data_IF_194581706065
#
_entry.id   IF_194581706065
#
_cell.length_a   1.000
_cell.length_b   1.000
_cell.length_c   1.000
_cell.angle_alpha   90.00
_cell.angle_beta   90.00
_cell.angle_gamma   90.00
#
_symmetry.space_group_name_H-M   'P 1'
#
loop_
_entity.id
_entity.type
_entity.pdbx_description
1 polymer ?
#
# COMPACT_ATOMS: atom_id res chain seq x y z
N UNK A 1 -4.57 24.65 -2.95
CA UNK A 1 -5.85 24.42 -4.19
C UNK A 1 -5.20 23.45 -4.94
N UNK A 2 -4.09 24.20 -5.84
CA UNK A 2 -3.28 23.91 -6.86
C UNK A 2 -2.43 22.59 -6.80
N UNK A 3 -1.78 22.22 -5.82
CA UNK A 3 -0.94 21.49 -5.33
C UNK A 3 -1.76 19.91 -5.67
N UNK A 4 -3.56 19.94 -4.98
CA UNK A 4 -4.08 19.03 -5.26
C UNK A 4 -4.78 18.24 -6.72
N UNK A 5 -4.92 19.07 -7.31
CA UNK A 5 -5.38 18.53 -8.88
C UNK A 5 -4.18 18.46 -9.85
N UNK A 6 -2.99 18.68 -9.30
CA UNK A 6 -1.80 17.75 -9.61
C UNK A 6 -1.31 16.85 -9.58
N UNK A 7 -2.28 16.33 -8.47
CA UNK A 7 -2.16 14.89 -8.05
C UNK A 7 -2.83 14.02 -8.05
N UNK A 8 -4.08 14.47 -8.32
CA UNK A 8 -5.30 13.91 -8.92
C UNK A 8 -4.82 13.74 -10.31
N UNK A 9 -4.29 14.55 -11.22
CA UNK A 9 -4.11 14.58 -12.75
C UNK A 9 -3.08 13.23 -12.94
N UNK A 10 -1.94 13.47 -11.57
CA UNK A 10 -0.76 12.34 -11.59
C UNK A 10 -0.57 11.03 -11.61
N UNK A 11 -2.10 10.78 -10.91
CA UNK A 11 -2.81 9.46 -10.16
C UNK A 11 -3.47 9.25 -11.56
N UNK A 12 -4.54 10.28 -12.04
CA UNK A 12 -5.44 9.51 -13.25
C UNK A 12 -4.44 9.10 -14.12
N UNK A 13 -3.60 9.48 -14.48
CA UNK A 13 -2.32 9.03 -15.85
C UNK A 13 -1.55 7.71 -15.10
N UNK A 14 -1.71 7.67 -14.18
CA UNK A 14 -0.70 6.47 -13.09
C UNK A 14 -1.65 5.29 -13.46
N UNK A 15 -3.07 5.39 -13.13
CA UNK A 15 -3.97 4.46 -13.02
C UNK A 15 -4.80 3.74 -14.75
N UNK A 16 -4.51 5.21 -15.43
CA UNK A 16 -4.64 4.99 -16.90
C UNK A 16 -4.47 4.16 -17.65
N UNK A 17 -2.94 3.75 -17.08
CA UNK A 17 -1.83 2.78 -17.72
C UNK A 17 -2.15 1.20 -17.31
N UNK A 18 -2.78 1.30 -16.21
CA UNK A 18 -3.00 -0.15 -15.42
C UNK A 18 -3.97 -1.34 -16.64
N UNK A 19 -2.91 -2.35 -16.63
CA UNK A 19 -3.51 -3.31 -17.26
C UNK A 19 -3.61 -4.87 -16.22
N UNK A 20 -4.04 -5.62 -16.63
CA UNK A 20 -3.78 -7.20 -16.10
C UNK A 20 -2.95 -7.93 -16.87
N UNK A 21 -1.99 -8.39 -16.13
CA UNK A 21 -1.37 -9.47 -15.99
C UNK A 21 -0.77 -10.60 -15.76
N UNK A 22 -1.73 -11.77 -16.15
CA UNK A 22 -1.70 -12.88 -15.79
C UNK A 22 -2.26 -12.61 -14.10
N UNK A 23 -3.45 -12.31 -14.14
CA UNK A 23 -4.27 -12.06 -13.28
C UNK A 23 -3.88 -11.29 -12.52
N UNK A 24 -3.48 -10.39 -11.92
CA UNK A 24 -2.94 -9.38 -11.79
C UNK A 24 -2.78 -7.59 -11.93
N UNK A 25 -2.97 -6.90 -11.32
CA UNK A 25 -3.08 -5.76 -11.62
C UNK A 25 -1.60 -4.90 -11.59
N UNK A 26 -1.07 -4.56 -13.34
CA UNK A 26 -0.11 -4.51 -13.46
C UNK A 26 0.45 -2.94 -14.28
N UNK A 27 1.22 -2.42 -14.39
CA UNK A 27 1.99 -1.12 -15.03
C UNK A 27 2.95 -1.85 -15.92
N UNK A 28 3.17 -1.00 -17.23
CA UNK A 28 4.21 -1.62 -18.13
C UNK A 28 5.51 -0.29 -18.01
N UNK A 29 6.56 -0.91 -17.39
CA UNK A 29 7.45 0.15 -16.91
C UNK A 29 7.88 1.03 -18.38
N UNK A 30 7.53 0.59 -19.21
CA UNK A 30 8.18 1.44 -20.50
C UNK A 30 6.72 2.57 -20.70
N UNK A 31 5.54 2.47 -19.84
CA UNK A 31 4.66 3.15 -20.12
C UNK A 31 4.68 4.22 -18.87
N UNK A 32 5.25 3.79 -17.81
CA UNK A 32 5.33 4.37 -16.73
C UNK A 32 6.10 5.25 -16.67
N UNK A 33 7.39 4.85 -17.24
CA UNK A 33 8.82 5.89 -16.99
C UNK A 33 8.74 7.47 -17.65
N UNK A 34 8.09 7.72 -19.37
CA UNK A 34 7.45 9.01 -19.21
C UNK A 34 6.47 9.70 -18.22
N UNK A 35 5.51 8.68 -17.50
CA UNK A 35 4.38 9.18 -16.71
C UNK A 35 5.19 9.84 -15.31
N UNK A 36 6.26 8.99 -14.73
CA UNK A 36 7.07 9.80 -13.94
C UNK A 36 8.55 11.03 -14.49
N UNK A 37 8.18 11.51 -15.48
CA UNK A 37 8.96 12.13 -16.17
C UNK A 37 10.44 12.25 -16.67
N UNK A 38 10.42 10.64 -16.67
CA UNK A 38 12.30 10.47 -16.97
C UNK A 38 11.72 10.15 -18.66
N UNK A 39 12.70 11.16 -19.56
CA UNK A 39 13.04 11.61 -20.92
C UNK A 39 13.57 10.14 -21.36
N UNK A 40 14.32 9.35 -20.93
CA UNK A 40 15.47 8.72 -21.66
C UNK A 40 14.90 6.84 -20.73
N UNK A 41 14.89 6.16 -21.92
CA UNK A 41 14.72 4.54 -20.62
C UNK A 41 15.94 4.37 -19.59
N UNK A 42 17.56 4.21 -20.37
CA UNK A 42 18.51 4.23 -19.65
C UNK A 42 18.28 4.81 -18.20
N UNK A 43 18.16 5.85 -18.10
CA UNK A 43 17.65 6.70 -16.69
C UNK A 43 16.92 5.58 -15.91
N UNK A 44 15.77 5.38 -16.61
CA UNK A 44 15.14 4.77 -15.55
C UNK A 44 15.11 3.51 -14.99
N UNK A 45 15.65 2.74 -16.29
CA UNK A 45 16.47 1.66 -15.98
C UNK A 45 17.35 1.30 -14.59
N UNK A 46 18.03 2.37 -14.42
CA UNK A 46 18.73 2.82 -12.94
C UNK A 46 17.83 2.65 -11.95
N UNK A 47 16.60 3.29 -12.20
CA UNK A 47 15.83 3.51 -10.93
C UNK A 47 14.91 2.34 -10.82
N UNK A 48 14.49 1.55 -12.03
CA UNK A 48 14.19 -0.10 -11.56
C UNK A 48 15.58 -0.56 -10.70
N UNK A 49 16.34 -0.72 -11.57
CA UNK A 49 17.82 -1.66 -10.61
C UNK A 49 17.62 -1.34 -8.79
N UNK A 50 17.70 -0.13 -8.81
CA UNK A 50 17.27 0.50 -7.46
C UNK A 50 16.17 -0.04 -6.18
N UNK A 51 14.89 0.12 -7.65
CA UNK A 51 13.88 -0.44 -6.89
C UNK A 51 13.43 -1.96 -6.58
N UNK A 52 14.13 -2.71 -7.45
CA UNK A 52 14.51 -4.58 -7.25
C UNK A 52 15.52 -4.50 -6.14
N UNK A 53 16.45 -3.65 -5.97
CA UNK A 53 17.37 -4.26 -5.05
C UNK A 53 16.69 -3.55 -3.58
N UNK A 54 15.86 -2.66 -3.42
CA UNK A 54 14.86 -2.57 -2.48
C UNK A 54 14.03 -3.51 -1.79
N UNK A 55 13.16 -3.95 -2.75
CA UNK A 55 12.21 -4.87 -2.92
C UNK A 55 13.06 -6.20 -2.21
N UNK A 56 14.10 -6.89 -3.02
CA UNK A 56 14.91 -8.38 -2.12
C UNK A 56 15.39 -7.40 -1.19
N UNK A 57 16.14 -6.30 -0.42
CA UNK A 57 16.24 -6.00 0.78
C UNK A 57 15.20 -6.14 1.70
N UNK A 58 14.36 -5.78 1.38
CA UNK A 58 12.88 -6.28 2.46
C UNK A 58 12.59 -7.18 2.95
N UNK A 59 13.24 -8.66 1.88
CA UNK A 59 12.91 -9.86 1.89
C UNK A 59 11.80 -10.29 1.07
N UNK A 60 11.43 -9.64 0.25
CA UNK A 60 9.84 -9.71 -0.91
C UNK A 60 11.37 -10.36 -1.78
N UNK A 61 10.13 -11.53 -2.66
CA UNK A 61 10.30 -11.92 -3.96
C UNK A 61 10.74 -11.27 -4.83
N UNK A 62 11.69 -10.67 -5.81
CA UNK A 62 11.51 -10.06 -6.63
C UNK A 62 10.71 -10.30 -7.80
N UNK A 63 11.11 -11.17 -8.16
CA UNK A 63 10.16 -12.13 -9.35
C UNK A 63 8.76 -12.09 -9.79
N UNK A 64 7.79 -11.52 -8.57
CA UNK A 64 6.42 -11.63 -8.28
C UNK A 64 6.06 -10.41 -8.39
N UNK A 65 6.94 -9.03 -8.24
CA UNK A 65 6.76 -7.88 -8.75
C UNK A 65 7.36 -7.33 -9.90
N UNK A 66 8.53 -7.68 -10.23
CA UNK A 66 9.32 -6.73 -11.21
C UNK A 66 9.37 -8.27 -12.37
N UNK A 67 8.22 -8.18 -13.13
CA UNK A 67 8.29 -9.46 -14.19
C UNK A 67 8.70 -9.01 -15.53
N UNK A 68 9.96 -9.62 -15.70
CA UNK A 68 10.52 -9.46 -17.53
C UNK A 68 9.90 -9.97 -18.33
N UNK A 69 9.63 -8.69 -19.59
CA UNK A 69 8.74 -9.12 -20.52
C UNK A 69 9.44 -8.31 -21.90
N UNK A 70 9.22 -9.16 -22.81
CA UNK A 70 9.56 -8.36 -24.07
C UNK A 70 8.69 -7.20 -24.42
N UNK A 71 8.24 -6.06 -25.21
CA UNK A 71 7.44 -5.00 -26.07
C UNK A 71 7.77 -4.89 -26.97
N UNK A 72 7.07 -5.90 -28.42
CA UNK A 72 7.26 -5.26 -29.66
C UNK A 72 6.82 -3.94 -30.33
N UNK A 73 7.33 -3.24 -30.69
CA UNK A 73 7.45 -2.01 -31.45
C UNK A 73 7.74 -1.49 -32.49
N UNK A 74 6.60 -1.07 -33.13
CA UNK A 74 7.12 -0.49 -34.74
C UNK A 74 8.17 0.48 -34.96
N UNK A 75 9.07 0.33 -36.07
CA UNK A 75 9.77 0.57 -36.29
C UNK A 75 9.71 1.50 -37.89
N UNK A 76 10.69 2.77 -38.12
CA UNK A 76 11.03 3.41 -39.55
C UNK A 76 10.44 2.44 -40.25
N UNK A 77 9.51 1.99 -41.62
CA UNK A 77 9.29 1.13 -42.83
C UNK A 77 8.76 0.07 -42.37
N UNK A 78 8.17 0.08 -41.26
CA UNK A 78 7.47 -1.43 -41.58
C UNK A 78 8.35 -2.56 -40.21
N UNK A 79 9.36 -2.11 -40.17
CA UNK A 79 10.00 -3.06 -39.56
C UNK A 79 9.61 -3.11 -37.91
N UNK A 80 9.86 -4.38 -37.08
CA UNK A 80 9.02 -4.16 -35.79
C UNK A 80 10.70 -4.70 -34.93
N UNK A 81 10.72 -4.30 -33.79
CA UNK A 81 12.09 -4.76 -32.62
C UNK A 81 11.10 -5.34 -31.59
N UNK A 82 12.02 -6.23 -30.97
CA UNK A 82 11.63 -6.03 -29.50
C UNK A 82 12.44 -5.30 -28.81
N UNK A 83 11.99 -4.82 -27.37
CA UNK A 83 12.96 -4.04 -26.66
C UNK A 83 12.58 -5.04 -24.91
N UNK A 84 13.40 -4.76 -24.27
CA UNK A 84 13.51 -5.18 -22.65
C UNK A 84 11.91 -4.30 -22.06
N UNK A 85 10.91 -4.58 -21.35
CA UNK A 85 9.91 -4.01 -20.53
C UNK A 85 10.12 -5.07 -19.21
N UNK A 86 8.74 -4.39 -18.07
CA UNK A 86 8.45 -5.12 -17.29
C UNK A 86 6.70 -4.77 -16.94
N UNK A 87 6.60 -5.91 -16.43
CA UNK A 87 4.91 -5.73 -15.50
C UNK A 87 5.44 -5.71 -14.40
N UNK A 88 5.15 -4.41 -13.72
CA UNK A 88 4.96 -3.75 -12.62
C UNK A 88 4.00 -4.00 -11.27
N UNK A 89 3.88 -4.78 -10.74
CA UNK A 89 3.20 -4.49 -9.39
C UNK A 89 2.88 -3.32 -9.30
N UNK A 90 1.49 -2.90 -8.24
CA UNK A 90 1.17 -1.68 -7.36
C UNK A 90 2.03 -1.01 -6.25
N UNK A 91 3.09 -2.26 -5.89
CA UNK A 91 3.74 -2.51 -4.86
C UNK A 91 5.28 -1.60 -5.84
N UNK A 92 5.73 -2.27 -6.64
CA UNK A 92 7.03 -2.38 -7.78
C UNK A 92 6.92 -0.83 -8.09
N UNK A 93 5.79 -0.39 -8.66
CA UNK A 93 5.59 1.12 -9.07
C UNK A 93 6.07 2.02 -8.04
N UNK A 94 5.29 2.14 -6.92
CA UNK A 94 5.81 2.62 -5.12
C UNK A 94 6.97 2.68 -5.04
N UNK A 95 7.82 1.54 -5.07
CA UNK A 95 9.23 0.98 -4.85
C UNK A 95 10.00 1.96 -5.91
N UNK A 96 9.65 1.84 -7.34
CA UNK A 96 10.33 2.80 -8.82
C UNK A 96 9.84 4.34 -7.99
N UNK A 97 8.60 4.78 -7.33
CA UNK A 97 8.65 6.17 -7.43
C UNK A 97 9.48 6.59 -5.94
N UNK A 98 9.59 6.05 -5.18
CA UNK A 98 10.48 6.50 -3.71
C UNK A 98 11.98 6.05 -3.98
N UNK A 99 12.39 5.26 -5.37
CA UNK A 99 14.13 5.26 -5.26
C UNK A 99 14.01 6.28 -6.51
N UNK A 100 13.29 7.04 -7.51
CA UNK A 100 13.07 8.01 -8.09
C UNK A 100 14.04 9.01 -8.15
N UNK A 101 14.25 10.34 -8.73
CA UNK A 101 15.42 11.29 -8.59
C UNK A 101 14.01 12.26 -8.23
N UNK A 102 14.37 12.87 -7.50
CA UNK A 102 13.64 14.09 -6.29
C UNK A 102 13.79 15.38 -7.11
N UNK A 103 14.74 15.28 -8.10
CA UNK A 103 14.61 16.74 -8.83
C UNK A 103 13.20 16.60 -10.08
N UNK A 104 12.86 15.47 -10.11
CA UNK A 104 11.50 15.63 -11.06
C UNK A 104 10.33 15.78 -10.49
N UNK A 105 9.51 16.41 -10.92
CA UNK A 105 8.60 16.85 -9.76
C UNK A 105 7.26 15.73 -9.72
N UNK A 106 7.12 14.56 -10.69
CA UNK A 106 6.58 13.90 -10.30
C UNK A 106 6.71 12.82 -9.13
N UNK A 107 8.15 12.84 -9.27
CA UNK A 107 8.53 11.57 -8.16
C UNK A 107 8.41 12.57 -6.93
N UNK A 108 8.87 13.77 -6.77
CA UNK A 108 8.59 14.71 -5.49
C UNK A 108 7.19 14.64 -4.59
N UNK A 109 6.35 14.44 -5.97
CA UNK A 109 4.75 14.43 -5.67
C UNK A 109 4.42 13.24 -5.21
N UNK A 110 5.08 12.10 -5.85
CA UNK A 110 4.64 10.49 -5.05
C UNK A 110 5.53 10.54 -3.69
N UNK A 111 6.51 11.22 -3.55
CA UNK A 111 7.27 11.15 -2.59
C UNK A 111 6.52 11.67 -1.51
N UNK A 112 6.22 12.96 -1.44
CA UNK A 112 5.30 13.48 -0.29
C UNK A 112 3.80 12.88 -0.39
N UNK A 113 3.52 12.53 -1.51
CA UNK A 113 2.01 11.23 -1.05
C UNK A 113 2.00 10.80 -0.33
N UNK A 114 3.07 9.77 -0.33
CA UNK A 114 3.52 8.78 0.67
C UNK A 114 3.88 8.95 2.25
N UNK A 115 4.64 10.18 2.08
CA UNK A 115 4.52 10.54 3.49
C UNK A 115 3.64 11.45 4.01
N UNK A 116 2.16 11.75 3.05
CA UNK A 116 1.02 12.29 4.11
C UNK A 116 0.43 10.79 4.69
N UNK A 117 0.33 10.07 3.65
CA UNK A 117 -0.08 8.77 3.22
C UNK A 117 0.15 7.77 4.64
N UNK A 118 1.50 7.61 4.61
CA UNK A 118 1.80 6.91 5.80
C UNK A 118 1.14 7.42 7.00
N UNK A 119 1.31 8.82 7.13
CA UNK A 119 0.61 9.38 8.22
C UNK A 119 -1.15 9.08 8.40
N UNK A 120 -1.27 8.98 7.28
CA UNK A 120 -3.12 8.51 7.36
C UNK A 120 -2.90 7.61 7.94
N UNK A 121 -2.64 6.72 7.59
CA UNK A 121 -2.60 5.18 8.03
C UNK A 121 -2.26 4.97 9.80
N UNK A 122 -1.16 5.63 9.76
CA UNK A 122 -0.45 5.66 11.09
C UNK A 122 -1.69 6.00 12.43
N UNK A 123 -2.54 7.23 12.25
CA UNK A 123 -3.49 7.85 12.52
C UNK A 123 -5.20 7.04 12.86
N UNK A 124 -5.05 6.10 11.51
CA UNK A 124 -5.88 5.04 11.50
C UNK A 124 -6.23 4.10 11.93
N UNK A 125 -4.93 3.32 12.12
CA UNK A 125 -4.48 2.45 13.18
C UNK A 125 -4.74 2.98 14.76
N UNK A 126 -4.36 3.87 15.27
CA UNK A 126 -4.26 4.00 16.42
C UNK A 126 -5.88 4.43 16.99
N UNK A 127 -6.71 4.83 15.96
CA UNK A 127 -8.23 5.15 16.21
C UNK A 127 -9.04 3.71 15.80
N UNK A 128 -8.75 2.64 15.19
CA UNK A 128 -8.94 1.21 15.26
C UNK A 128 -8.83 1.00 16.70
N UNK A 129 -7.60 1.09 17.06
CA UNK A 129 -7.01 0.25 18.43
C UNK A 129 -8.13 0.48 19.56
N UNK A 130 -8.00 2.09 19.22
CA UNK A 130 -8.67 2.70 20.77
C UNK A 130 -10.04 2.38 20.23
N UNK A 131 -10.78 2.35 19.52
CA UNK A 131 -12.06 2.12 19.14
C UNK A 131 -12.51 0.13 19.42
N UNK A 132 -11.74 -0.92 19.36
CA UNK A 132 -11.97 -1.87 20.08
C UNK A 132 -11.21 -1.80 21.31
N UNK A 133 -10.36 -1.48 21.97
CA UNK A 133 -10.52 -1.37 23.38
C UNK A 133 -11.73 -0.51 24.05
N UNK A 134 -12.69 0.03 23.74
CA UNK A 134 -13.97 0.98 23.83
C UNK A 134 -14.97 -0.45 23.87
N UNK A 135 -15.01 -0.82 22.85
CA UNK A 135 -15.92 -1.88 22.71
C UNK A 135 -15.75 -3.66 23.24
N UNK A 136 -14.06 -3.72 23.64
CA UNK A 136 -14.02 -4.51 24.82
C UNK A 136 -14.38 -4.35 26.27
N UNK A 137 -14.58 -2.79 26.50
CA UNK A 137 -14.95 -2.37 27.85
C UNK A 137 -16.48 -3.04 28.21
N UNK A 138 -16.74 -2.44 26.86
CA UNK A 138 -18.70 -2.36 26.54
C UNK A 138 -18.96 -3.90 26.57
N UNK A 139 -18.31 -4.65 26.05
CA UNK A 139 -18.52 -6.02 25.82
C UNK A 139 -18.32 -6.62 27.20
N UNK A 140 -17.14 -6.31 27.99
CA UNK A 140 -17.10 -6.71 29.65
C UNK A 140 -18.11 -6.26 30.13
N UNK A 141 -18.06 -4.83 30.58
CA UNK A 141 -19.54 -4.56 31.45
C UNK A 141 -20.29 -5.20 31.38
N UNK A 142 -21.29 -5.62 30.25
CA UNK A 142 -21.93 -6.06 29.66
C UNK A 142 -22.09 -7.84 30.29
N UNK A 143 -21.35 -8.33 30.33
CA UNK A 143 -21.03 -9.73 30.50
C UNK A 143 -20.52 -9.84 32.05
N UNK A 144 -20.43 -8.78 32.85
CA UNK A 144 -20.09 -8.56 34.20
C UNK A 144 -21.65 -8.62 35.14
N UNK A 145 -22.51 -7.57 34.26
CA UNK A 145 -23.66 -7.28 34.26
C UNK A 145 -24.50 -8.48 34.49
N UNK A 146 -24.27 -9.21 33.41
CA UNK A 146 -25.29 -10.35 33.51
C UNK A 146 -24.69 -11.84 33.60
N UNK A 147 -23.64 -11.86 34.03
CA UNK A 147 -23.06 -12.63 35.25
C UNK A 147 -23.67 -12.45 36.39
N UNK A 148 -23.49 -10.86 37.38
CA UNK A 148 -24.29 -10.49 38.30
C UNK A 148 -25.86 -10.43 38.51
N UNK A 149 -26.06 -10.36 37.35
CA UNK A 149 -27.96 -10.45 37.78
C UNK A 149 -27.91 -12.54 37.57
N UNK A 150 -27.55 -13.24 37.44
CA UNK A 150 -27.44 -14.62 37.26
C UNK A 150 -27.37 -15.00 38.51
N UNK A 151 -26.07 -14.85 39.15
CA UNK A 151 -25.35 -14.94 40.61
C UNK A 151 -26.26 -14.53 41.81
N UNK A 152 -27.05 -13.18 41.44
CA UNK A 152 -28.19 -12.62 42.11
C UNK A 152 -29.37 -13.80 42.75
N UNK A 153 -29.88 -13.96 41.09
CA UNK A 153 -30.91 -15.07 40.90
C UNK A 153 -30.77 -15.94 41.69
N UNK A 154 -29.53 -16.87 41.82
CA UNK A 154 -28.94 -18.12 42.85
C UNK A 154 -28.70 -17.93 44.13
N UNK A 155 -28.95 -16.74 44.62
CA UNK A 155 -28.68 -16.50 45.91
C UNK A 155 -27.14 -16.21 46.41
N UNK A 156 -27.08 -15.92 45.46
CA UNK A 156 -25.31 -15.33 45.59
C UNK A 156 -25.29 -13.80 46.19
N UNK A 157 -24.62 -13.75 47.22
CA UNK A 157 -24.73 -12.11 48.34
C UNK A 157 -23.19 -11.45 47.59
N UNK A 158 -22.76 -10.16 48.15
CA UNK A 158 -21.83 -9.33 47.69
C UNK A 158 -20.80 -9.86 47.92
N UNK A 159 -20.38 -10.28 49.02
CA UNK A 159 -19.42 -11.39 49.77
C UNK A 159 -19.15 -12.67 48.35
N UNK A 160 -19.73 -13.75 48.29
CA UNK A 160 -19.61 -14.50 46.91
C UNK A 160 -19.21 -13.76 45.98
N UNK A 161 -19.66 -12.41 45.70
CA UNK A 161 -19.47 -11.98 44.19
C UNK A 161 -18.16 -11.52 43.71
N UNK A 162 -17.56 -10.62 45.75
CA UNK A 162 -16.24 -10.49 45.08
C UNK A 162 -15.06 -11.74 45.11
N UNK A 163 -15.49 -12.48 45.53
CA UNK A 163 -14.50 -14.15 45.86
C UNK A 163 -14.65 -14.97 44.50
N UNK A 164 -15.69 -14.65 43.64
CA UNK A 164 -15.98 -14.83 42.44
C UNK A 164 -14.83 -14.32 41.46
N UNK A 165 -15.36 -13.00 41.72
CA UNK A 165 -14.78 -11.78 40.67
C UNK A 165 -12.89 -12.01 41.00
N UNK A 166 -12.55 -12.46 41.78
CA UNK A 166 -10.78 -12.34 42.42
C UNK A 166 -10.10 -13.82 41.76
N UNK A 167 -11.72 -14.54 41.32
CA UNK A 167 -10.35 -16.20 40.97
C UNK A 167 -10.71 -16.51 39.10
N UNK A 168 -11.53 -14.80 38.63
CA UNK A 168 -11.35 -14.99 37.27
C UNK A 168 -10.55 -13.70 36.67
#
# INVERSE_FOLDING_TARGET
MIKSEAIQNLLARFESIACEYEGVECWSARELYPILGYAKWQTFENVLGKAKEACQNAGVETSNHFTGISKTILMPKGASKDIEDFMLTRYACYLVAQNGDPRKSEIAFAQNYFAVQTRVAEVIEQRLLDYDRVQARHKLAETEKRLSGVLYERGVDDKGFGIIRSKG
#
